data_IF_088186894929
#
_entry.id   IF_088186894929
#
_cell.length_a   1.000
_cell.length_b   1.000
_cell.length_c   1.000
_cell.angle_alpha   90.00
_cell.angle_beta   90.00
_cell.angle_gamma   90.00
#
_symmetry.space_group_name_H-M   'P 1'
#
loop_
_entity.id
_entity.type
_entity.pdbx_description
1 polymer ?
#
# COMPACT_ATOMS: atom_id res chain seq x y z
N UNK A 1 0.71 9.79 16.82
CA UNK A 1 2.21 9.55 17.24
C UNK A 1 2.32 8.71 15.90
N UNK A 2 4.02 8.59 15.96
CA UNK A 2 4.42 8.44 14.74
C UNK A 2 5.62 7.31 15.27
N UNK A 3 4.93 6.20 14.69
CA UNK A 3 5.19 4.51 15.26
C UNK A 3 6.99 3.95 15.20
N UNK A 4 7.53 4.64 14.75
CA UNK A 4 9.29 4.32 14.13
C UNK A 4 9.50 2.99 13.92
N UNK A 5 8.60 2.96 13.15
CA UNK A 5 8.69 0.87 13.01
C UNK A 5 9.52 1.23 11.36
N UNK A 6 10.56 0.36 10.97
CA UNK A 6 10.58 0.13 9.77
C UNK A 6 9.65 -0.35 8.56
N UNK A 7 9.49 0.68 7.43
CA UNK A 7 8.67 0.52 6.44
C UNK A 7 9.26 -0.07 5.44
N UNK A 8 9.04 -1.21 4.48
CA UNK A 8 9.17 -1.81 3.21
C UNK A 8 8.31 -1.74 2.33
N UNK A 9 8.73 -0.80 1.13
CA UNK A 9 7.79 -1.11 -0.04
C UNK A 9 7.97 -2.04 -1.20
N UNK A 10 7.07 -3.15 -1.51
CA UNK A 10 7.11 -4.31 -2.17
C UNK A 10 6.69 -4.23 -3.60
N UNK A 11 6.85 -4.74 -4.60
CA UNK A 11 6.05 -5.23 -5.83
C UNK A 11 4.45 -5.32 -5.72
N UNK A 12 3.45 -5.36 -6.04
CA UNK A 12 2.53 -5.52 -6.03
C UNK A 12 1.98 -6.53 -6.25
N UNK A 13 1.43 -7.41 -5.26
CA UNK A 13 0.77 -8.69 -4.84
C UNK A 13 0.81 -9.26 -3.78
N UNK A 14 0.08 -10.08 -2.57
CA UNK A 14 0.59 -10.05 -1.69
C UNK A 14 1.51 -11.52 -1.78
N UNK A 15 1.88 -12.39 -2.52
CA UNK A 15 3.13 -13.23 -2.56
C UNK A 15 4.61 -11.86 -2.54
N UNK A 16 4.43 -11.10 -3.23
CA UNK A 16 5.39 -10.03 -2.93
C UNK A 16 5.87 -9.78 -1.21
N UNK A 17 4.68 -9.04 -0.62
CA UNK A 17 4.59 -8.65 0.24
C UNK A 17 4.79 -9.79 1.32
N UNK A 18 4.33 -10.84 1.58
CA UNK A 18 4.54 -11.93 2.48
C UNK A 18 5.64 -12.28 2.48
N UNK A 19 6.32 -12.73 1.54
CA UNK A 19 8.01 -12.56 1.28
C UNK A 19 8.77 -11.76 2.24
N UNK A 20 8.47 -10.12 1.75
CA UNK A 20 9.17 -9.00 2.92
C UNK A 20 8.68 -8.69 4.06
N UNK A 21 7.56 -9.45 4.37
CA UNK A 21 7.05 -9.75 5.95
C UNK A 21 7.68 -10.40 6.93
N UNK A 22 8.19 -12.03 6.09
CA UNK A 22 8.95 -12.74 6.11
C UNK A 22 10.12 -12.47 7.18
N UNK A 23 10.63 -11.48 6.70
CA UNK A 23 12.36 -10.68 7.15
C UNK A 23 11.97 -10.50 8.08
N UNK A 24 10.86 -9.95 8.86
CA UNK A 24 10.97 -9.49 10.52
C UNK A 24 9.91 -10.30 11.60
N UNK A 25 10.55 -10.13 12.78
CA UNK A 25 9.50 -11.28 13.97
C UNK A 25 8.45 -10.94 14.10
N UNK A 26 7.86 -9.69 14.17
CA UNK A 26 6.58 -9.41 13.31
C UNK A 26 6.13 -8.67 12.17
N UNK A 27 5.84 -9.03 11.01
CA UNK A 27 5.41 -8.90 9.60
C UNK A 27 4.39 -8.58 9.38
N UNK A 28 3.66 -7.03 9.71
CA UNK A 28 2.66 -6.27 9.28
C UNK A 28 2.70 -6.04 7.38
N UNK A 29 1.71 -6.76 6.93
CA UNK A 29 1.17 -6.53 5.40
C UNK A 29 0.11 -6.18 5.05
N UNK A 30 -0.23 -4.98 4.16
CA UNK A 30 -1.62 -4.90 3.75
C UNK A 30 -1.81 -3.93 3.00
N UNK A 31 -2.21 -3.97 1.39
CA UNK A 31 -2.45 -3.71 0.16
C UNK A 31 -3.89 -2.30 0.72
N UNK A 32 -3.47 -1.51 0.18
CA UNK A 32 -4.75 -0.12 -0.22
C UNK A 32 -5.99 -1.07 -0.67
N UNK A 33 -6.12 -2.13 -0.62
CA UNK A 33 -7.35 -2.80 -1.40
C UNK A 33 -8.41 -3.56 -0.27
N UNK A 34 -7.25 -3.53 1.29
CA UNK A 34 -7.60 -4.44 2.70
C UNK A 34 -7.69 -5.68 2.28
N UNK A 35 -6.32 -6.12 1.38
CA UNK A 35 -5.88 -7.51 1.98
C UNK A 35 -4.73 -7.34 2.26
N UNK A 36 -4.19 -8.11 3.29
CA UNK A 36 -3.19 -8.00 4.34
C UNK A 36 -3.39 -9.11 5.57
N UNK A 37 -2.11 -9.41 6.30
CA UNK A 37 -2.49 -10.09 7.51
C UNK A 37 -1.35 -9.56 8.54
N UNK A 38 -0.73 -10.34 9.36
CA UNK A 38 0.13 -10.11 10.43
C UNK A 38 0.97 -11.51 9.94
N UNK A 39 2.41 -11.64 10.38
CA UNK A 39 3.03 -12.63 10.23
C UNK A 39 4.03 -13.00 11.79
N UNK A 40 4.33 -13.86 12.25
CA UNK A 40 4.86 -13.90 13.44
C UNK A 40 5.76 -15.38 13.12
N UNK A 41 7.12 -14.93 12.85
CA UNK A 41 8.40 -15.59 12.60
C UNK A 41 8.23 -16.48 13.66
N UNK A 42 9.22 -18.13 13.39
CA UNK A 42 8.92 -19.09 14.10
C UNK A 42 9.67 -18.50 15.70
N UNK A 43 11.00 -17.93 15.73
CA UNK A 43 11.89 -17.26 16.87
C UNK A 43 10.86 -16.23 17.54
N UNK A 44 10.23 -15.85 16.84
CA UNK A 44 9.17 -14.37 17.34
C UNK A 44 7.96 -15.29 18.33
N UNK A 45 7.40 -16.27 17.46
CA UNK A 45 6.39 -17.20 18.42
C UNK A 45 6.74 -17.97 19.59
N UNK A 46 8.19 -18.72 19.56
CA UNK A 46 9.22 -18.96 20.60
C UNK A 46 9.01 -18.07 21.63
N UNK A 47 9.47 -17.05 21.79
CA UNK A 47 10.29 -15.71 22.46
C UNK A 47 8.78 -15.42 23.08
N UNK A 48 7.85 -15.08 22.13
CA UNK A 48 6.08 -14.80 22.80
C UNK A 48 5.73 -16.13 23.97
N UNK A 49 5.62 -17.30 23.56
CA UNK A 49 5.54 -18.53 24.16
C UNK A 49 6.55 -18.82 25.53
N UNK A 50 7.73 -18.71 25.53
CA UNK A 50 8.18 -18.96 26.74
C UNK A 50 8.67 -17.82 27.61
N UNK A 51 8.23 -16.24 27.40
CA UNK A 51 8.17 -15.12 28.17
C UNK A 51 7.17 -15.29 29.22
N UNK A 52 8.20 -15.09 30.56
CA UNK A 52 7.64 -14.89 31.91
C UNK A 52 7.52 -13.55 32.47
N UNK A 53 6.57 -12.95 32.83
CA UNK A 53 5.92 -12.04 33.10
C UNK A 53 6.72 -12.07 34.38
N UNK A 54 6.67 -10.41 34.70
CA UNK A 54 7.35 -9.63 36.02
C UNK A 54 6.23 -8.74 36.64
N UNK A 55 5.53 -9.11 36.10
CA UNK A 55 4.17 -7.95 36.49
C UNK A 55 3.01 -8.43 35.87
N UNK A 56 2.00 -8.10 36.80
CA UNK A 56 0.57 -8.19 36.27
C UNK A 56 0.28 -7.29 35.01
N UNK A 57 0.46 -6.32 34.20
CA UNK A 57 0.63 -5.80 33.20
C UNK A 57 1.21 -6.37 32.05
N UNK A 58 2.24 -6.98 32.62
CA UNK A 58 3.38 -7.47 31.84
C UNK A 58 2.08 -9.00 31.50
N UNK A 59 1.66 -9.55 32.25
CA UNK A 59 1.05 -10.75 32.05
C UNK A 59 -0.10 -10.80 31.35
N UNK A 60 -1.00 -9.62 31.49
CA UNK A 60 -1.88 -9.36 30.41
C UNK A 60 -1.81 -8.95 29.04
N UNK A 61 -0.40 -8.69 28.64
CA UNK A 61 0.44 -8.22 27.29
C UNK A 61 0.62 -9.05 26.50
N UNK A 62 1.32 -10.37 27.13
CA UNK A 62 1.83 -11.35 26.83
C UNK A 62 0.25 -12.66 26.53
N UNK A 63 -0.38 -12.52 27.48
CA UNK A 63 -1.53 -12.95 27.02
C UNK A 63 -2.22 -12.36 26.02
N UNK A 64 -2.75 -11.06 26.14
CA UNK A 64 -3.29 -10.74 24.42
C UNK A 64 -1.95 -10.71 23.43
N UNK A 65 -0.86 -11.16 23.00
CA UNK A 65 -0.14 -11.01 22.14
C UNK A 65 -0.08 -12.12 21.82
N UNK A 66 -0.22 -13.44 22.86
CA UNK A 66 -0.24 -14.51 22.61
C UNK A 66 -1.85 -15.05 21.71
N UNK A 67 -2.65 -14.76 22.07
CA UNK A 67 -4.24 -14.80 21.47
C UNK A 67 -4.01 -13.70 19.94
N UNK A 68 -3.54 -12.56 19.86
CA UNK A 68 -3.34 -12.48 18.85
C UNK A 68 -3.06 -13.36 17.84
N UNK A 69 -0.99 -13.65 18.27
CA UNK A 69 -0.60 -14.58 17.38
C UNK A 69 -1.69 -16.09 16.82
N UNK A 70 -3.18 -16.02 17.71
CA UNK A 70 -4.21 -17.24 17.34
C UNK A 70 -5.14 -16.74 16.45
N UNK A 71 -5.29 -15.65 16.62
CA UNK A 71 -6.24 -14.58 15.72
C UNK A 71 -6.14 -14.80 14.47
N UNK A 72 -4.98 -14.05 14.17
CA UNK A 72 -4.40 -13.78 13.14
C UNK A 72 -4.27 -14.75 11.92
N UNK A 73 -5.06 -15.01 10.66
CA UNK A 73 -4.74 -15.79 9.85
C UNK A 73 -3.55 -15.81 9.37
N UNK A 74 -2.71 -15.89 9.43
CA UNK A 74 -1.18 -16.18 9.40
C UNK A 74 -0.89 -17.26 7.83
N UNK A 75 -2.23 -17.33 7.07
CA UNK A 75 -1.70 -18.54 6.00
C UNK A 75 -1.91 -17.43 4.38
N UNK A 76 -3.16 -16.76 4.52
CA UNK A 76 -3.42 -15.96 3.98
C UNK A 76 -4.40 -14.79 4.72
N UNK A 77 -4.42 -13.35 3.66
CA UNK A 77 -5.37 -12.53 4.20
C UNK A 77 -6.56 -12.87 4.50
N UNK A 78 -7.60 -12.57 5.98
CA UNK A 78 -9.11 -12.99 6.02
C UNK A 78 -9.53 -11.77 6.38
N UNK A 79 -10.31 -11.65 5.74
CA UNK A 79 -11.33 -10.49 6.46
C UNK A 79 -11.90 -10.90 7.48
N UNK A 80 -12.55 -11.84 7.62
CA UNK A 80 -13.26 -12.38 9.17
C UNK A 80 -12.16 -12.12 10.62
N UNK A 81 -10.69 -13.20 10.25
CA UNK A 81 -10.00 -12.10 11.57
C UNK A 81 -9.59 -11.27 11.11
N UNK A 82 -8.91 -10.44 10.30
CA UNK A 82 -9.00 -9.14 10.20
C UNK A 82 -9.89 -8.36 10.81
N UNK A 83 -11.71 -8.38 10.59
CA UNK A 83 -12.54 -7.37 11.25
C UNK A 83 -12.07 -7.48 12.86
N UNK A 84 -12.08 -9.08 13.45
CA UNK A 84 -11.92 -9.36 14.21
C UNK A 84 -10.71 -8.81 15.20
N UNK A 85 -10.03 -8.44 14.75
CA UNK A 85 -8.47 -8.38 15.08
C UNK A 85 -8.81 -7.00 15.53
N UNK A 86 -9.44 -5.86 14.13
CA UNK A 86 -9.56 -4.66 14.00
C UNK A 86 -10.50 -4.23 15.48
N UNK A 87 -11.46 -4.96 16.00
CA UNK A 87 -12.52 -4.71 16.84
C UNK A 87 -11.48 -4.90 18.14
N UNK A 88 -10.80 -6.08 18.06
CA UNK A 88 -10.13 -6.18 19.54
C UNK A 88 -8.79 -4.98 19.76
N UNK A 89 -8.38 -4.28 18.75
CA UNK A 89 -7.49 -2.88 19.05
C UNK A 89 -8.03 -1.88 19.51
N UNK A 90 -9.28 -1.78 18.75
CA UNK A 90 -10.04 -0.10 18.71
C UNK A 90 -10.97 -0.33 19.82
N UNK A 91 -10.95 -1.61 20.48
CA UNK A 91 -11.58 -1.79 22.22
C UNK A 91 -10.60 -1.62 23.24
N UNK A 92 -9.64 -2.38 23.33
CA UNK A 92 -8.36 -2.18 23.79
C UNK A 92 -7.74 -0.73 24.32
N UNK A 93 -7.63 -0.21 22.58
CA UNK A 93 -7.39 1.05 22.79
C UNK A 93 -8.03 2.38 23.25
N UNK A 94 -9.50 1.99 23.52
CA UNK A 94 -10.68 2.56 24.04
C UNK A 94 -11.09 3.54 22.76
N UNK A 95 -10.44 3.30 21.42
CA UNK A 95 -10.56 4.57 20.53
C UNK A 95 -12.19 4.58 19.28
N UNK A 96 -12.56 5.47 19.08
CA UNK A 96 -13.75 5.44 18.44
C UNK A 96 -12.64 4.95 16.54
N UNK A 97 -13.85 4.87 15.74
CA UNK A 97 -13.99 4.97 14.47
C UNK A 97 -13.00 6.38 13.90
N UNK A 98 -13.42 7.66 14.52
CA UNK A 98 -12.65 8.78 14.29
C UNK A 98 -11.37 9.33 15.13
N UNK A 99 -11.12 8.79 15.99
CA UNK A 99 -10.12 8.68 16.75
C UNK A 99 -8.79 7.97 16.08
N UNK A 100 -9.72 6.65 15.33
CA UNK A 100 -8.67 5.80 14.28
C UNK A 100 -8.30 6.62 13.22
N UNK A 101 -9.33 7.39 12.61
CA UNK A 101 -9.04 8.13 11.35
C UNK A 101 -8.11 9.37 11.23
N UNK A 102 -8.26 9.88 12.49
CA UNK A 102 -7.19 11.33 13.19
C UNK A 102 -6.04 10.23 13.30
N UNK A 103 -5.24 9.06 13.05
CA UNK A 103 -4.09 8.30 13.29
C UNK A 103 -2.96 9.13 12.47
N UNK A 104 -3.51 9.97 11.61
CA UNK A 104 -3.05 10.68 10.53
C UNK A 104 -3.89 11.10 9.03
N UNK A 105 -3.59 11.75 8.34
CA UNK A 105 -3.58 12.36 7.72
C UNK A 105 -3.39 11.89 5.88
N UNK A 106 -4.37 11.30 5.38
CA UNK A 106 -4.32 10.88 3.31
C UNK A 106 -3.66 12.07 3.13
N UNK A 107 -2.67 12.00 2.38
CA UNK A 107 -2.56 13.09 0.93
C UNK A 107 -4.15 13.02 -0.13
N UNK A 108 -4.85 13.91 -0.44
CA UNK A 108 -5.34 13.68 -1.85
C UNK A 108 -4.66 12.52 -2.64
N UNK A 109 -5.52 11.13 -2.86
CA UNK A 109 -4.94 10.67 -4.09
C UNK A 109 -6.29 10.53 -4.95
N UNK A 110 -5.63 9.58 -6.09
CA UNK A 110 -6.22 9.70 -7.59
C UNK A 110 -5.79 8.14 -8.16
N UNK A 111 -6.15 7.22 -8.54
CA UNK A 111 -6.36 6.65 -9.01
C UNK A 111 -6.93 6.13 -10.69
N UNK A 112 -6.54 6.50 -11.52
CA UNK A 112 -6.60 6.44 -13.16
C UNK A 112 -5.85 5.43 -14.03
N UNK A 113 -7.28 4.73 -14.43
CA UNK A 113 -7.26 3.46 -15.36
C UNK A 113 -7.37 4.07 -16.69
N UNK A 114 -5.76 4.03 -17.54
CA UNK A 114 -5.41 4.51 -19.51
C UNK A 114 -5.79 2.87 -20.02
N UNK A 115 -6.59 3.16 -21.01
CA UNK A 115 -6.40 1.60 -21.94
C UNK A 115 -5.59 1.88 -23.35
N UNK A 116 -4.43 0.83 -22.93
CA UNK A 116 -3.60 1.30 -24.31
C UNK A 116 -3.71 -0.36 -25.05
N UNK A 117 -2.94 -0.16 -26.20
CA UNK A 117 -2.98 -0.89 -27.22
C UNK A 117 -2.12 -2.00 -26.59
N UNK A 118 -0.61 -1.95 -25.87
CA UNK A 118 -0.18 -3.22 -25.32
C UNK A 118 0.24 -2.43 -24.10
N UNK A 119 -0.13 -3.15 -23.30
CA UNK A 119 0.30 -3.00 -21.64
C UNK A 119 1.93 -3.48 -21.34
N UNK A 120 1.94 -4.55 -22.35
CA UNK A 120 3.50 -4.99 -22.47
C UNK A 120 4.86 -4.58 -22.10
N UNK A 121 4.76 -3.39 -23.10
CA UNK A 121 6.06 -2.54 -23.25
C UNK A 121 6.17 -1.03 -21.84
N UNK A 122 5.19 -1.89 -20.80
CA UNK A 122 5.61 -0.70 -20.04
C UNK A 122 6.15 -1.74 -18.71
N UNK A 123 7.69 -1.80 -18.70
CA UNK A 123 8.13 -2.28 -17.44
C UNK A 123 8.45 -1.56 -16.45
N UNK A 124 8.48 -1.91 -15.37
CA UNK A 124 8.83 -1.16 -14.07
C UNK A 124 9.97 -1.94 -13.34
N UNK A 125 10.60 -1.12 -12.48
CA UNK A 125 11.95 -1.36 -11.24
C UNK A 125 11.46 -0.66 -10.34
N UNK A 126 11.68 -1.09 -9.24
CA UNK A 126 11.93 -0.49 -7.72
C UNK A 126 10.28 -0.66 -7.00
N UNK A 127 10.20 -1.89 -6.90
CA UNK A 127 8.70 -1.81 -6.33
C UNK A 127 7.31 -1.40 -7.27
N UNK A 128 7.44 -1.17 -8.42
CA UNK A 128 6.47 -0.63 -9.18
C UNK A 128 6.26 0.44 -9.29
N UNK A 129 7.01 1.01 -8.73
CA UNK A 129 7.22 2.77 -8.41
C UNK A 129 8.26 3.52 -9.68
N UNK A 130 8.98 2.78 -10.72
CA UNK A 130 9.69 3.69 -11.48
C UNK A 130 9.66 3.02 -12.94
N UNK A 131 9.04 3.33 -14.21
CA UNK A 131 9.00 2.87 -15.59
C UNK A 131 10.52 2.93 -16.03
N UNK A 132 11.06 1.92 -16.55
CA UNK A 132 12.03 1.39 -17.19
C UNK A 132 11.80 1.59 -18.60
N UNK A 133 10.79 1.34 -19.37
CA UNK A 133 10.46 1.08 -20.65
C UNK A 133 8.83 1.56 -20.59
N UNK A 134 8.17 2.78 -21.49
CA UNK A 134 9.03 3.25 -22.24
C UNK A 134 9.93 4.24 -22.31
N UNK A 135 11.33 4.08 -22.70
CA UNK A 135 11.98 5.33 -22.88
C UNK A 135 11.40 6.57 -22.66
N UNK A 136 12.44 7.29 -21.19
CA UNK A 136 11.94 8.93 -21.24
C UNK A 136 10.67 9.44 -20.70
N UNK A 137 9.38 8.38 -20.45
CA UNK A 137 8.29 8.39 -20.06
C UNK A 137 8.95 8.48 -18.75
N UNK A 138 9.17 7.90 -17.77
CA UNK A 138 9.68 8.40 -16.64
C UNK A 138 10.11 9.58 -16.02
N UNK A 139 11.39 10.08 -16.92
CA UNK A 139 11.50 11.38 -16.75
C UNK A 139 10.39 12.72 -17.01
N UNK A 140 9.60 12.21 -17.61
CA UNK A 140 8.76 13.62 -18.04
C UNK A 140 7.54 12.99 -16.64
N UNK A 141 7.19 11.94 -16.23
CA UNK A 141 6.30 11.75 -14.86
C UNK A 141 7.73 12.90 -13.75
N UNK A 142 8.61 12.41 -13.84
CA UNK A 142 9.28 13.06 -12.86
C UNK A 142 9.09 14.67 -13.05
N UNK A 143 9.35 15.35 -14.15
CA UNK A 143 9.10 16.43 -14.50
C UNK A 143 7.64 17.60 -14.26
N UNK A 144 6.81 16.49 -14.13
CA UNK A 144 5.53 16.84 -13.82
C UNK A 144 5.24 16.87 -12.53
N UNK A 145 5.63 15.42 -11.87
CA UNK A 145 5.46 15.93 -10.08
C UNK A 145 6.06 16.09 -9.43
N UNK A 146 7.58 16.82 -9.96
CA UNK A 146 8.15 18.61 -9.20
C UNK A 146 7.38 19.56 -9.55
N UNK A 147 6.21 19.35 -10.16
CA UNK A 147 5.61 21.05 -9.63
C UNK A 147 4.46 21.04 -9.13
N UNK A 148 4.36 19.67 -8.31
CA UNK A 148 3.59 19.50 -7.20
C UNK A 148 3.72 19.29 -5.46
N UNK A 149 3.08 20.32 -4.88
CA UNK A 149 3.91 20.07 -3.03
C UNK A 149 3.59 18.75 -3.09
N UNK A 150 4.57 17.83 -1.85
CA UNK A 150 4.02 16.81 -2.01
C UNK A 150 3.38 15.91 -3.32
N UNK A 151 3.93 15.90 -4.06
CA UNK A 151 3.53 15.05 -5.56
C UNK A 151 3.79 13.95 -5.37
N UNK A 152 3.57 13.05 -5.65
CA UNK A 152 4.30 11.49 -5.97
C UNK A 152 2.74 11.26 -7.06
N UNK A 153 3.75 10.49 -8.51
CA UNK A 153 2.77 9.41 -9.04
C UNK A 153 4.00 8.52 -9.83
N UNK A 154 2.89 7.53 -10.04
CA UNK A 154 3.61 5.87 -10.81
C UNK A 154 2.64 5.50 -11.80
N UNK A 155 3.24 4.65 -12.62
CA UNK A 155 2.75 4.25 -13.39
C UNK A 155 2.67 2.91 -13.25
N UNK A 156 2.10 1.88 -14.27
CA UNK A 156 2.68 0.48 -14.00
C UNK A 156 1.53 -0.34 -14.63
N UNK A 157 1.13 -1.29 -15.54
CA UNK A 157 0.50 -2.06 -16.13
C UNK A 157 -0.56 -2.45 -15.24
N UNK A 158 -1.68 -3.29 -15.45
CA UNK A 158 -2.45 -3.96 -14.96
C UNK A 158 -2.35 -5.49 -15.04
N UNK A 159 -2.36 -6.21 -14.41
CA UNK A 159 -1.49 -7.90 -14.34
C UNK A 159 -3.11 -8.55 -14.99
N UNK A 160 -3.89 -8.38 -15.14
CA UNK A 160 -5.45 -8.71 -15.23
C UNK A 160 -5.97 -8.13 -16.83
N UNK A 161 -5.46 -7.04 -16.66
CA UNK A 161 -6.52 -6.32 -17.94
C UNK A 161 -5.14 -5.51 -18.55
N UNK A 162 -5.53 -5.34 -20.39
CA UNK A 162 -4.87 -4.51 -21.16
C UNK A 162 -5.09 -3.08 -20.37
N UNK A 163 -4.80 -2.33 -19.54
CA UNK A 163 -4.91 -1.37 -19.05
C UNK A 163 -3.32 -0.66 -18.56
N UNK A 164 -3.36 0.24 -18.18
CA UNK A 164 -2.36 1.04 -17.62
C UNK A 164 -3.12 1.41 -16.50
N UNK A 165 -2.33 1.73 -14.61
CA UNK A 165 -3.02 1.88 -13.92
C UNK A 165 -1.80 3.40 -13.54
N UNK A 166 -2.19 4.33 -13.30
CA UNK A 166 -2.05 5.80 -12.88
C UNK A 166 -2.33 6.15 -11.59
N UNK A 167 -1.12 6.20 -10.73
CA UNK A 167 -1.38 6.89 -8.82
C UNK A 167 -0.79 8.03 -9.26
N UNK A 168 -1.65 8.83 -8.61
CA UNK A 168 -1.14 10.23 -8.22
C UNK A 168 -1.94 10.75 -6.68
N UNK A 169 -1.02 11.78 -5.57
CA UNK A 169 -1.41 12.37 -4.66
C UNK A 169 -0.51 13.45 -4.61
N UNK A 170 -1.31 14.43 -3.78
CA UNK A 170 -0.18 15.75 -3.65
C UNK A 170 -0.98 16.73 -2.27
N UNK A 171 -1.09 17.52 -1.87
CA UNK A 171 -0.96 18.32 -0.73
C UNK A 171 -2.40 18.68 -1.22
N UNK A 172 -2.97 18.94 -2.01
CA UNK A 172 -4.08 19.64 -2.54
C UNK A 172 -5.00 18.23 -3.13
N UNK A 173 -6.79 18.57 -3.03
CA UNK A 173 -7.14 17.75 -4.40
C UNK A 173 -7.45 18.54 -5.99
N UNK A 174 -6.85 19.42 -6.05
CA UNK A 174 -6.53 20.13 -7.09
C UNK A 174 -5.52 19.95 -7.96
N UNK A 175 -4.53 19.60 -6.96
CA UNK A 175 -3.74 19.82 -7.39
C UNK A 175 -3.22 18.11 -7.73
N UNK A 176 -3.83 17.16 -7.11
CA UNK A 176 -3.97 15.70 -7.00
C UNK A 176 -4.62 15.49 -8.50
N UNK A 177 -5.36 15.59 -8.60
CA UNK A 177 -6.64 15.90 -9.94
C UNK A 177 -5.60 16.03 -11.01
N UNK A 178 -5.20 17.38 -10.95
CA UNK A 178 -4.68 17.50 -12.12
C UNK A 178 -3.44 17.03 -12.34
N UNK A 179 -2.50 16.53 -11.21
CA UNK A 179 -1.08 15.53 -11.48
C UNK A 179 -1.66 14.35 -12.20
N UNK A 180 -2.55 13.87 -11.62
CA UNK A 180 -3.00 12.48 -11.99
C UNK A 180 -3.62 12.38 -13.68
N UNK A 181 -4.30 13.46 -14.05
CA UNK A 181 -4.80 13.50 -15.41
C UNK A 181 -3.78 13.88 -16.28
N UNK A 182 -3.01 14.83 -15.87
CA UNK A 182 -1.64 15.07 -16.43
C UNK A 182 -0.43 13.71 -16.87
N UNK A 183 -0.94 13.25 -16.19
CA UNK A 183 0.50 11.63 -16.08
C UNK A 183 -0.76 10.96 -16.51
N UNK A 184 -1.98 10.63 -16.81
CA UNK A 184 -2.57 10.02 -17.76
C UNK A 184 -2.44 10.25 -19.22
N UNK A 185 -2.80 11.38 -19.42
CA UNK A 185 -2.33 12.11 -20.68
C UNK A 185 -1.20 11.54 -21.19
N UNK A 186 0.03 11.99 -20.38
CA UNK A 186 0.74 11.46 -21.18
C UNK A 186 1.39 9.46 -21.41
N UNK A 187 0.33 9.04 -20.57
CA UNK A 187 0.73 7.59 -20.91
C UNK A 187 -0.30 7.09 -22.59
N UNK A 188 -1.43 8.15 -22.16
CA UNK A 188 -2.15 7.66 -23.53
C UNK A 188 -2.06 8.73 -24.92
N UNK A 189 -0.88 9.80 -25.11
CA UNK A 189 -0.84 10.43 -26.06
C UNK A 189 0.62 10.22 -26.43
N UNK A 190 1.67 9.08 -25.86
CA UNK A 190 3.08 8.58 -26.06
C UNK A 190 3.06 7.44 -26.10
N UNK A 191 2.45 6.66 -25.30
CA UNK A 191 2.81 4.94 -25.27
C UNK A 191 1.79 4.24 -25.06
N UNK A 192 0.50 4.51 -26.38
CA UNK A 192 -0.06 3.60 -26.90
C UNK A 192 -1.69 3.64 -26.36
N UNK A 193 -2.23 4.86 -26.37
CA UNK A 193 -3.63 5.01 -25.62
C UNK A 193 -4.87 4.51 -26.92
N UNK A 194 -5.55 4.12 -25.95
CA UNK A 194 -6.25 3.42 -27.29
C UNK A 194 -7.93 3.47 -27.08
N UNK A 195 -8.73 3.96 -28.07
CA UNK A 195 -9.81 4.61 -27.98
C UNK A 195 -9.67 6.27 -28.15
N UNK A 196 -10.89 6.82 -27.84
CA UNK A 196 -11.03 8.43 -27.55
C UNK A 196 -10.52 8.98 -26.58
N UNK A 197 -9.89 10.01 -27.00
CA UNK A 197 -8.77 10.22 -25.47
C UNK A 197 -9.90 11.03 -24.55
N UNK A 198 -10.10 10.52 -22.94
CA UNK A 198 -10.69 11.39 -22.83
C UNK A 198 -10.80 12.87 -22.06
N UNK A 199 -11.59 13.60 -22.03
CA UNK A 199 -11.40 15.18 -21.68
C UNK A 199 -11.03 15.41 -20.54
N UNK A 200 -10.84 15.05 -19.80
CA UNK A 200 -10.25 15.21 -18.08
C UNK A 200 -8.65 15.01 -18.11
N UNK A 201 -8.10 14.12 -19.36
CA UNK A 201 -6.88 14.20 -19.75
C UNK A 201 -5.60 15.47 -19.94
N UNK A 202 -5.20 15.99 -19.21
CA UNK A 202 -4.84 17.24 -19.56
C UNK A 202 -3.39 17.56 -20.15
#
# INVERSE_FOLDING_TARGET
>A
EVLQVPVTCAKTGVKHLHHEAEKFDIGVYFEANGHGTVLFNHPATQAINKAQARSPAQAEALEQLKALVDLINQTVGDAFSDMLLVEVILTHRQWSPTQWDHAYTDLPNRLVKVVVEDRTIFKTTNADTILVEPARLQDRINDLVAKYRCGRSFVRPSGTEDVVRVYAEAANRHECDQLAFKVAGLVFDQAGGKGERPHEFL
#
